data_IF_570799338993
#
_entry.id   IF_570799338993
#
_cell.length_a   1.000
_cell.length_b   1.000
_cell.length_c   1.000
_cell.angle_alpha   90.00
_cell.angle_beta   90.00
_cell.angle_gamma   90.00
#
_symmetry.space_group_name_H-M   'P 1'
#
loop_
_entity.id
_entity.type
_entity.pdbx_description
1 polymer ?
#
# COMPACT_ATOMS: atom_id res chain seq x y z
N UNK A 1 -8.86 19.85 -1.54
CA UNK A 1 -8.48 19.37 -0.44
C UNK A 1 -8.98 17.87 -0.42
N UNK A 2 -8.75 16.68 0.04
CA UNK A 2 -9.01 15.61 -0.09
C UNK A 2 -8.02 14.57 0.95
N UNK A 3 -8.93 14.18 2.17
CA UNK A 3 -8.48 13.29 3.08
C UNK A 3 -7.75 12.02 2.80
N UNK A 4 -7.16 11.11 2.83
CA UNK A 4 -6.50 10.11 2.48
C UNK A 4 -5.73 9.15 3.52
N UNK A 5 -5.76 8.13 3.69
CA UNK A 5 -5.14 6.60 4.58
C UNK A 5 -3.89 6.69 3.24
N UNK A 6 -2.66 6.10 4.09
CA UNK A 6 -1.66 5.94 3.10
C UNK A 6 -1.42 4.58 3.34
N UNK A 7 -0.97 4.30 2.28
CA UNK A 7 -0.26 2.69 2.47
C UNK A 7 1.03 3.01 2.43
N UNK A 8 1.73 1.78 2.45
CA UNK A 8 3.35 1.65 3.17
C UNK A 8 3.39 0.63 1.58
N UNK A 9 4.55 1.02 1.06
CA UNK A 9 5.30 -0.51 0.37
C UNK A 9 6.24 -0.86 0.83
N UNK A 10 6.52 -1.96 0.38
CA UNK A 10 7.91 -3.32 0.94
C UNK A 10 9.32 -2.09 1.49
N UNK A 11 9.63 -1.06 0.83
CA UNK A 11 10.76 -0.60 1.29
C UNK A 11 10.33 0.15 2.30
N UNK A 12 8.85 0.82 2.95
CA UNK A 12 8.70 1.54 4.04
C UNK A 12 8.62 0.69 5.12
N UNK A 13 8.84 -0.50 5.44
CA UNK A 13 8.65 -1.00 6.73
C UNK A 13 9.51 -1.96 6.86
N UNK A 14 9.65 -1.94 8.40
CA UNK A 14 11.08 -2.86 8.68
C UNK A 14 10.64 -3.92 9.03
N UNK A 15 11.23 -4.96 7.71
CA UNK A 15 10.94 -6.18 7.96
C UNK A 15 11.76 -7.33 7.68
N UNK A 16 12.58 -7.73 8.20
CA UNK A 16 13.61 -8.94 8.58
C UNK A 16 13.04 -9.67 7.10
N UNK A 17 13.69 -9.58 5.74
CA UNK A 17 13.04 -10.46 4.59
C UNK A 17 13.47 -11.74 4.16
N UNK A 18 14.25 -12.18 5.31
CA UNK A 18 14.75 -13.83 5.86
C UNK A 18 13.28 -14.28 6.63
N UNK A 19 12.87 -13.56 7.55
CA UNK A 19 12.03 -13.98 8.48
C UNK A 19 10.57 -14.08 7.86
N UNK A 20 9.90 -13.57 6.17
CA UNK A 20 8.89 -13.61 5.73
C UNK A 20 8.84 -14.27 4.67
N UNK A 21 7.65 -15.76 4.72
CA UNK A 21 7.21 -16.71 4.30
C UNK A 21 5.88 -16.99 3.78
N UNK A 22 6.03 -16.71 3.02
CA UNK A 22 5.84 -16.08 2.02
C UNK A 22 6.52 -14.94 1.56
N UNK A 23 7.30 -14.44 0.47
CA UNK A 23 7.81 -13.11 0.45
C UNK A 23 6.78 -12.66 -0.11
N UNK A 24 7.22 -10.81 0.47
CA UNK A 24 5.92 -9.89 0.07
C UNK A 24 6.15 -9.87 -1.42
N UNK A 25 5.21 -9.58 -2.16
CA UNK A 25 4.82 -9.11 -3.40
C UNK A 25 5.51 -8.10 -3.95
N UNK A 26 5.84 -7.67 -5.03
CA UNK A 26 6.46 -6.00 -4.93
C UNK A 26 5.81 -4.72 -5.39
N UNK A 27 4.39 -5.45 -5.51
CA UNK A 27 2.85 -4.53 -5.66
C UNK A 27 2.09 -4.61 -4.21
N UNK A 28 2.04 -5.69 -3.54
CA UNK A 28 2.02 -5.77 -2.13
C UNK A 28 1.89 -4.49 -0.93
N UNK A 29 0.72 -3.73 -0.79
CA UNK A 29 0.32 -2.58 -0.26
C UNK A 29 0.01 -3.07 1.49
N UNK A 30 0.24 -2.31 2.23
CA UNK A 30 0.12 -2.25 3.75
C UNK A 30 -0.74 -1.01 4.11
N UNK A 31 -1.93 -1.46 4.95
CA UNK A 31 -2.71 -0.43 4.88
C UNK A 31 -2.31 -0.01 6.60
N UNK A 32 -2.40 0.90 6.46
CA UNK A 32 -1.83 2.11 8.14
C UNK A 32 -2.94 3.04 8.57
N UNK A 33 -3.13 3.12 9.48
CA UNK A 33 -4.00 4.54 10.00
C UNK A 33 -3.25 5.64 9.85
N UNK A 34 -2.74 6.37 8.91
CA UNK A 34 -1.85 7.28 8.80
C UNK A 34 -3.08 7.98 7.94
N UNK A 35 -3.20 9.46 8.68
CA UNK A 35 -4.14 10.11 7.89
C UNK A 35 -3.39 11.00 7.28
N UNK A 36 -4.06 11.83 6.14
CA UNK A 36 -3.40 12.82 5.93
C UNK A 36 -4.50 13.77 5.03
N UNK A 37 -4.23 15.01 4.82
CA UNK A 37 -5.16 15.53 3.77
C UNK A 37 -4.14 16.33 2.66
N UNK A 38 -4.32 15.59 1.30
CA UNK A 38 -3.67 16.29 0.43
C UNK A 38 -3.89 17.40 -0.77
N UNK A 39 -3.46 17.93 -1.45
CA UNK A 39 -4.79 18.80 -2.38
C UNK A 39 -4.77 17.80 -3.51
N UNK A 40 -6.27 18.35 -4.62
CA UNK A 40 -6.44 17.45 -5.37
C UNK A 40 -6.01 16.89 -6.82
N UNK A 41 -4.99 18.57 -7.32
CA UNK A 41 -4.10 18.74 -8.36
C UNK A 41 -2.89 17.96 -7.70
N UNK A 42 -2.59 17.12 -7.30
CA UNK A 42 -1.55 16.38 -7.06
C UNK A 42 -1.80 14.73 -7.00
N UNK A 43 -2.93 14.29 -7.64
CA UNK A 43 -3.31 13.50 -7.71
C UNK A 43 -3.01 13.04 -9.05
N UNK A 44 -2.41 12.41 -9.30
CA UNK A 44 -1.36 11.18 -10.73
C UNK A 44 -2.29 10.21 -11.40
N UNK A 45 -2.53 9.36 -10.33
CA UNK A 45 -3.33 8.56 -10.98
C UNK A 45 -4.51 7.79 -9.94
N UNK A 46 -5.22 6.81 -10.57
CA UNK A 46 -6.45 6.14 -9.87
C UNK A 46 -6.05 4.43 -10.11
N UNK A 47 -5.72 4.28 -8.84
CA UNK A 47 -5.32 2.93 -8.49
C UNK A 47 -6.28 1.50 -8.20
N UNK A 48 -6.36 0.51 -8.43
CA UNK A 48 -7.30 -0.34 -7.98
C UNK A 48 -6.56 -1.26 -6.69
N UNK A 49 -7.05 -1.05 -5.75
CA UNK A 49 -6.45 -2.54 -4.66
C UNK A 49 -7.39 -3.59 -4.47
N UNK A 50 -6.71 -4.62 -4.61
CA UNK A 50 -7.65 -5.94 -4.73
C UNK A 50 -6.95 -6.68 -3.46
N UNK A 51 -7.86 -7.29 -3.16
CA UNK A 51 -7.81 -8.03 -1.89
C UNK A 51 -7.15 -9.33 -2.35
N UNK A 52 -6.22 -10.23 -1.67
CA UNK A 52 -5.08 -11.79 -1.52
C UNK A 52 -5.86 -12.36 -2.66
N UNK A 53 -7.26 -13.00 -2.16
CA UNK A 53 -8.16 -13.67 -2.64
C UNK A 53 -8.42 -13.28 -3.93
N UNK A 54 -8.55 -11.98 -4.53
CA UNK A 54 -8.63 -11.67 -5.48
C UNK A 54 -7.44 -11.95 -6.96
N UNK A 55 -6.31 -11.43 -6.27
CA UNK A 55 -5.49 -11.67 -6.80
C UNK A 55 -4.42 -12.65 -7.43
N UNK A 56 -4.98 -13.87 -6.48
CA UNK A 56 -4.59 -15.89 -6.69
C UNK A 56 -5.60 -16.22 -7.47
N UNK A 57 -6.99 -15.35 -8.17
CA UNK A 57 -7.92 -16.16 -9.20
C UNK A 57 -6.73 -15.86 -10.23
#
# INVERSE_FOLDING_TARGET
>A
MASVLWYYNRDQIETDPALINPPIAEKELFASRHIDVVPLDTIEEIIFVITFNEYAR
#
